data_IF_264984998220
#
_entry.id   IF_264984998220
#
_cell.length_a   1.000
_cell.length_b   1.000
_cell.length_c   1.000
_cell.angle_alpha   90.00
_cell.angle_beta   90.00
_cell.angle_gamma   90.00
#
_symmetry.space_group_name_H-M   'P 1'
#
loop_
_entity.id
_entity.type
_entity.pdbx_description
1 polymer ?
#
# COMPACT_ATOMS: atom_id res chain seq x y z
N UNK A 1 -44.06 -14.88 11.21
CA UNK A 1 -42.95 -15.36 11.72
C UNK A 1 -41.52 -15.47 10.30
N UNK A 2 -40.51 -15.09 10.67
CA UNK A 2 -39.70 -15.11 9.71
C UNK A 2 -39.05 -16.17 9.07
N UNK A 3 -38.94 -16.73 7.87
CA UNK A 3 -38.46 -17.64 7.60
C UNK A 3 -36.48 -17.11 7.09
N UNK A 4 -35.76 -17.98 6.83
CA UNK A 4 -34.27 -18.02 6.30
C UNK A 4 -34.88 -19.07 4.97
N UNK A 5 -34.15 -18.25 4.04
CA UNK A 5 -34.13 -19.13 2.38
C UNK A 5 -32.78 -19.34 2.22
N UNK A 6 -32.03 -19.41 2.90
CA UNK A 6 -30.15 -19.21 2.76
C UNK A 6 -29.55 -19.44 3.68
N UNK A 7 -28.23 -20.46 3.60
CA UNK A 7 -27.41 -21.11 4.27
C UNK A 7 -26.38 -19.89 5.19
N UNK A 8 -26.00 -20.08 6.08
CA UNK A 8 -24.81 -19.48 6.26
C UNK A 8 -23.70 -19.56 5.81
N UNK A 9 -22.61 -18.78 4.90
CA UNK A 9 -21.33 -19.02 4.32
C UNK A 9 -22.28 -19.21 2.55
N UNK A 10 -23.28 -19.49 2.28
CA UNK A 10 -23.69 -19.47 1.07
C UNK A 10 -23.29 -18.30 0.00
N UNK A 11 -23.03 -18.45 -1.14
CA UNK A 11 -22.90 -17.24 -2.30
C UNK A 11 -24.09 -16.78 -2.93
N UNK A 12 -24.30 -15.64 -2.75
CA UNK A 12 -25.40 -15.12 -3.34
C UNK A 12 -25.18 -14.17 -4.52
N UNK A 13 -26.46 -13.76 -5.03
CA UNK A 13 -26.35 -12.82 -6.34
C UNK A 13 -27.58 -12.09 -5.83
N UNK A 14 -26.92 -10.25 -6.50
CA UNK A 14 -28.19 -9.17 -6.28
C UNK A 14 -29.25 -10.19 -6.86
N UNK A 15 -30.57 -9.21 -5.85
CA UNK A 15 -32.04 -9.72 -5.84
C UNK A 15 -32.56 -11.55 -4.79
N UNK A 16 -31.15 -12.17 -4.95
CA UNK A 16 -31.64 -13.23 -4.24
C UNK A 16 -32.58 -13.28 -2.65
N UNK A 17 -33.20 -13.88 -2.77
CA UNK A 17 -33.89 -13.80 -1.40
C UNK A 17 -33.27 -14.25 0.04
N UNK A 18 -32.98 -13.63 1.24
CA UNK A 18 -32.33 -13.93 2.07
C UNK A 18 -33.15 -14.83 2.94
N UNK A 19 -34.23 -13.58 3.76
CA UNK A 19 -35.09 -14.01 4.48
C UNK A 19 -36.59 -13.27 3.89
N UNK A 20 -37.82 -13.77 4.50
CA UNK A 20 -38.73 -13.24 4.76
C UNK A 20 -39.18 -12.74 6.28
N UNK A 21 -40.16 -12.02 6.58
CA UNK A 21 -40.57 -11.05 7.89
C UNK A 21 -40.00 -10.13 8.50
N UNK A 22 -40.30 -9.82 9.71
CA UNK A 22 -39.46 -8.58 10.36
C UNK A 22 -38.25 -9.27 11.51
N UNK A 23 -38.80 -10.45 11.54
CA UNK A 23 -37.48 -10.95 12.52
C UNK A 23 -36.45 -10.84 11.98
N UNK A 24 -35.93 -10.78 11.04
CA UNK A 24 -34.51 -10.05 10.72
C UNK A 24 -34.40 -8.47 10.32
N UNK A 25 -32.91 -8.14 10.11
CA UNK A 25 -32.25 -7.09 9.97
C UNK A 25 -31.62 -6.89 9.40
N UNK A 26 -31.77 -6.86 7.72
CA UNK A 26 -30.46 -6.10 6.85
C UNK A 26 -29.63 -5.24 7.28
N UNK A 27 -28.63 -5.46 6.95
CA UNK A 27 -27.20 -5.46 7.13
C UNK A 27 -26.28 -5.45 5.80
N UNK A 28 -25.40 -4.47 6.01
CA UNK A 28 -24.55 -4.04 4.48
C UNK A 28 -24.56 -5.24 3.56
N UNK A 29 -24.92 -4.76 2.45
CA UNK A 29 -24.73 -5.70 0.66
C UNK A 29 -26.27 -6.76 0.72
N UNK A 30 -27.58 -6.22 2.21
CA UNK A 30 -28.40 -6.61 2.19
C UNK A 30 -29.55 -5.48 2.02
N UNK A 31 -30.56 -5.38 1.61
CA UNK A 31 -31.49 -4.79 1.59
C UNK A 31 -32.93 -4.83 1.87
N UNK A 32 -34.67 -4.68 2.57
CA UNK A 32 -35.52 -4.94 2.64
C UNK A 32 -36.11 -4.57 1.56
N UNK A 33 -37.00 -5.20 0.86
CA UNK A 33 -37.71 -5.08 -0.51
C UNK A 33 -39.48 -5.60 0.19
N UNK A 34 -40.31 -4.54 0.77
CA UNK A 34 -41.63 -5.47 1.21
C UNK A 34 -41.11 -6.02 2.73
N UNK A 35 -41.58 -7.03 2.62
CA UNK A 35 -41.47 -8.04 3.70
C UNK A 35 -40.54 -9.06 3.60
N UNK A 36 -39.46 -8.99 2.00
CA UNK A 36 -38.51 -9.30 2.26
C UNK A 36 -37.13 -8.94 2.13
N UNK A 37 -36.20 -9.94 2.22
CA UNK A 37 -34.63 -9.18 2.78
C UNK A 37 -33.75 -9.83 1.32
N UNK A 38 -33.14 -9.21 0.47
CA UNK A 38 -33.00 -8.99 -0.47
C UNK A 38 -31.32 -8.98 -0.67
N UNK A 39 -30.17 -9.42 -1.33
CA UNK A 39 -28.92 -9.49 -1.52
C UNK A 39 -28.83 -8.28 -2.91
N UNK A 40 -28.62 -7.26 -2.52
CA UNK A 40 -27.83 -5.59 -3.02
C UNK A 40 -26.73 -6.52 -3.86
N UNK A 41 -25.74 -7.15 -3.71
CA UNK A 41 -24.25 -7.55 -3.80
C UNK A 41 -24.21 -8.92 -4.58
N UNK A 42 -23.26 -8.84 -5.07
CA UNK A 42 -22.33 -10.36 -5.18
C UNK A 42 -21.75 -10.68 -3.68
N UNK A 43 -21.74 -11.57 -3.39
CA UNK A 43 -21.20 -11.76 -1.85
C UNK A 43 -21.12 -13.07 -1.32
N UNK A 44 -21.37 -13.49 0.21
CA UNK A 44 -20.95 -14.22 0.86
C UNK A 44 -21.93 -14.19 2.07
N UNK A 45 -22.85 -15.00 2.40
CA UNK A 45 -24.16 -14.12 3.59
C UNK A 45 -23.05 -14.65 4.73
N UNK A 46 -23.38 -14.23 5.87
CA UNK A 46 -22.74 -14.04 7.12
C UNK A 46 -23.96 -13.73 7.72
N UNK A 47 -24.45 -14.42 9.00
CA UNK A 47 -25.51 -14.28 9.88
C UNK A 47 -25.38 -14.34 11.10
N UNK A 48 -25.51 -13.33 11.86
CA UNK A 48 -25.11 -12.63 13.20
C UNK A 48 -26.61 -12.77 13.97
N UNK A 49 -26.87 -13.61 14.56
CA UNK A 49 -28.08 -13.59 15.46
C UNK A 49 -29.01 -13.55 14.24
N UNK A 50 -29.87 -12.30 14.71
CA UNK A 50 -30.78 -11.73 13.64
C UNK A 50 -30.28 -11.10 12.78
N UNK A 51 -29.44 -10.65 12.55
CA UNK A 51 -28.76 -9.31 11.29
C UNK A 51 -27.87 -10.15 10.21
N UNK A 52 -28.33 -9.88 8.78
CA UNK A 52 -28.18 -10.47 7.82
C UNK A 52 -26.92 -9.82 7.03
N UNK A 53 -25.87 -10.13 7.13
CA UNK A 53 -24.95 -8.83 6.24
C UNK A 53 -24.33 -9.94 4.97
N UNK A 54 -24.03 -9.81 3.93
CA UNK A 54 -23.47 -10.03 2.91
C UNK A 54 -22.03 -9.23 2.08
N UNK A 55 -21.18 -10.24 2.54
CA UNK A 55 -19.75 -10.22 2.75
C UNK A 55 -19.23 -10.07 0.69
N UNK A 56 -19.84 -8.79 0.43
CA UNK A 56 -18.91 -8.60 -1.21
C UNK A 56 -18.07 -9.03 -1.32
N UNK A 57 -17.65 -9.71 -2.38
CA UNK A 57 -16.26 -10.60 -3.16
C UNK A 57 -15.58 -9.33 -3.28
N UNK A 58 -16.04 -8.38 -4.10
CA UNK A 58 -15.19 -6.94 -4.70
C UNK A 58 -15.87 -5.51 -4.35
N UNK A 59 -15.37 -5.23 -3.31
CA UNK A 59 -16.06 -3.39 -3.24
C UNK A 59 -14.62 -2.59 -3.09
N UNK A 60 -15.25 -1.56 -3.20
CA UNK A 60 -14.11 -0.19 -3.39
C UNK A 60 -13.83 0.17 -1.58
N UNK A 61 -13.13 0.47 -0.91
CA UNK A 61 -12.77 0.93 0.27
C UNK A 61 -14.09 1.86 0.69
N UNK A 62 -15.21 1.52 1.84
CA UNK A 62 -15.64 2.58 1.98
C UNK A 62 -15.17 2.93 3.86
N UNK A 63 -15.00 4.48 3.81
CA UNK A 63 -14.15 4.82 4.63
C UNK A 63 -14.56 4.93 6.28
N UNK A 64 -14.29 4.72 7.27
CA UNK A 64 -14.70 4.91 8.29
C UNK A 64 -14.33 5.78 9.11
N UNK A 65 -14.65 6.58 10.36
CA UNK A 65 -13.94 7.08 11.20
C UNK A 65 -12.97 6.29 12.24
N UNK A 66 -11.78 6.25 12.80
CA UNK A 66 -11.00 5.49 12.86
C UNK A 66 -10.18 4.13 12.15
N UNK A 67 -10.48 4.21 11.16
CA UNK A 67 -10.22 3.42 9.98
C UNK A 67 -8.23 3.47 9.87
N UNK A 68 -7.55 2.36 9.69
CA UNK A 68 -6.24 2.58 9.82
C UNK A 68 -5.69 2.44 8.06
N UNK A 69 -5.35 3.08 7.44
CA UNK A 69 -4.76 3.15 5.65
C UNK A 69 -3.56 3.41 5.57
N UNK A 70 -3.08 3.15 4.58
CA UNK A 70 -1.93 3.62 3.96
C UNK A 70 -2.50 4.71 2.37
N UNK A 71 -1.84 5.69 2.61
CA UNK A 71 -1.99 6.49 1.41
C UNK A 71 -0.91 7.26 0.78
N UNK A 72 -1.04 7.61 -0.47
CA UNK A 72 0.10 7.67 -1.18
C UNK A 72 -0.33 9.69 -2.04
N UNK A 73 0.67 10.13 -0.87
CA UNK A 73 1.11 11.34 -1.57
C UNK A 73 0.59 12.26 -2.98
N UNK A 74 -0.52 12.93 -3.48
CA UNK A 74 -0.74 12.89 -4.87
C UNK A 74 -0.28 14.63 -5.04
N UNK A 75 -0.71 15.31 -4.44
CA UNK A 75 -0.72 16.97 -3.97
C UNK A 75 -0.30 17.40 -3.07
N UNK A 76 0.21 18.71 -2.75
CA UNK A 76 0.36 19.65 -1.65
C UNK A 76 -0.04 20.79 -2.18
N UNK A 77 -0.26 21.49 -1.37
CA UNK A 77 -0.53 23.32 -1.28
C UNK A 77 -0.02 24.07 -0.27
N UNK A 78 0.03 25.30 0.10
CA UNK A 78 0.84 25.97 1.16
C UNK A 78 0.60 25.56 2.63
N UNK A 79 -0.25 24.87 2.63
CA UNK A 79 -1.16 24.32 4.26
C UNK A 79 -1.52 22.64 4.48
N UNK A 80 -2.06 22.06 3.28
CA UNK A 80 -2.40 21.27 3.29
C UNK A 80 -2.10 19.81 2.46
N UNK A 81 -2.24 18.51 2.38
CA UNK A 81 -1.42 17.37 1.26
C UNK A 81 -2.57 16.82 1.47
N UNK A 82 -3.05 16.17 -0.18
CA UNK A 82 -3.56 15.55 -0.76
C UNK A 82 -2.95 14.08 -0.91
N UNK A 83 -3.67 13.13 -0.35
CA UNK A 83 -3.08 11.98 -0.61
C UNK A 83 -4.57 10.68 -1.20
N UNK A 84 -3.93 9.58 -2.04
CA UNK A 84 -4.58 8.64 -2.59
C UNK A 84 -5.22 7.62 -1.45
N UNK A 85 -6.01 7.20 -1.35
CA UNK A 85 -6.77 6.42 -0.15
C UNK A 85 -7.29 5.31 -0.56
N UNK A 86 -7.33 5.38 -2.08
CA UNK A 86 -8.28 3.93 -3.24
C UNK A 86 -9.44 3.72 -2.60
N UNK A 87 -10.03 5.11 -2.21
CA UNK A 87 -11.36 5.40 -1.71
C UNK A 87 -12.56 6.30 -2.84
N UNK A 88 -13.69 6.28 -3.07
CA UNK A 88 -14.07 7.44 -3.64
C UNK A 88 -14.12 8.39 -3.52
N UNK A 89 -12.94 8.56 -2.39
CA UNK A 89 -12.78 10.15 -1.96
C UNK A 89 -11.31 10.42 -1.63
N UNK A 90 -10.73 10.90 -2.32
CA UNK A 90 -9.35 11.68 -1.65
C UNK A 90 -9.00 11.67 -0.21
N UNK A 91 -8.04 11.65 0.63
CA UNK A 91 -7.47 11.99 1.86
C UNK A 91 -6.70 13.80 1.61
N UNK A 92 -7.34 14.25 2.53
CA UNK A 92 -6.86 16.04 2.89
C UNK A 92 -5.72 15.67 4.70
N UNK A 93 -5.05 16.16 4.62
CA UNK A 93 -4.25 16.17 5.59
C UNK A 93 -3.87 17.67 5.85
N UNK A 94 -4.24 18.43 6.83
CA UNK A 94 -3.91 19.34 7.36
C UNK A 94 -2.30 19.73 8.55
N UNK A 95 -1.42 21.10 8.49
CA UNK A 95 -0.40 20.48 9.08
C UNK A 95 -0.98 20.68 10.28
N UNK A 96 -2.18 20.77 10.90
CA UNK A 96 -2.81 20.02 12.13
C UNK A 96 -2.45 19.03 12.69
N UNK A 97 -2.95 18.13 11.53
CA UNK A 97 -3.18 16.90 11.32
C UNK A 97 -1.40 15.91 11.46
N UNK A 98 -0.23 16.65 11.14
CA UNK A 98 0.89 16.26 11.10
C UNK A 98 1.66 16.27 12.02
N UNK A 99 2.66 15.50 13.00
CA UNK A 99 3.08 15.34 14.52
C UNK A 99 4.51 16.28 14.50
N UNK A 100 4.96 16.27 13.09
CA UNK A 100 6.17 17.19 12.83
C UNK A 100 5.52 18.82 12.87
N UNK A 101 6.57 19.94 13.56
CA UNK A 101 6.07 20.82 13.32
C UNK A 101 6.24 21.75 12.34
N UNK A 102 5.57 22.66 11.73
CA UNK A 102 5.67 22.90 10.00
C UNK A 102 5.59 24.58 10.25
N UNK A 103 6.59 24.62 10.19
CA UNK A 103 6.80 26.72 10.76
C UNK A 103 6.32 27.20 8.86
N UNK A 104 5.08 28.48 9.35
CA UNK A 104 4.38 29.34 8.37
C UNK A 104 5.10 29.92 7.29
N UNK A 105 5.14 29.04 6.54
CA UNK A 105 5.45 29.12 5.14
C UNK A 105 6.85 28.10 4.72
N UNK A 106 6.56 27.24 5.59
CA UNK A 106 7.94 26.39 4.82
C UNK A 106 7.59 25.22 3.74
N UNK A 107 8.40 24.54 3.06
CA UNK A 107 8.33 24.38 1.63
C UNK A 107 7.97 22.71 2.55
N UNK A 108 6.60 22.09 2.08
CA UNK A 108 6.24 20.69 2.86
C UNK A 108 6.39 19.82 2.06
N UNK A 109 7.01 19.85 0.81
CA UNK A 109 7.64 18.96 0.38
C UNK A 109 8.86 18.22 0.95
N UNK A 110 9.74 19.25 1.96
CA UNK A 110 10.89 18.44 3.00
C UNK A 110 9.93 17.31 3.94
N UNK A 111 8.78 17.63 4.32
CA UNK A 111 8.48 16.69 5.24
C UNK A 111 7.93 15.42 4.08
N UNK A 112 6.57 15.39 3.50
CA UNK A 112 5.96 14.70 2.68
C UNK A 112 5.76 15.15 1.26
N UNK A 113 6.58 14.60 0.51
CA UNK A 113 7.14 14.70 -0.75
C UNK A 113 6.15 13.94 -2.26
N UNK A 114 5.67 14.38 -3.17
CA UNK A 114 4.75 13.86 -4.05
C UNK A 114 5.73 12.31 -4.59
N UNK A 115 4.49 11.46 -4.43
CA UNK A 115 4.50 10.20 -4.61
C UNK A 115 5.21 8.88 -3.02
N UNK A 116 5.13 9.73 -2.10
CA UNK A 116 5.72 9.17 -0.54
C UNK A 116 4.24 8.32 -0.36
N UNK A 117 4.51 7.23 0.54
CA UNK A 117 3.34 6.95 1.25
C UNK A 117 3.08 7.21 2.43
N UNK A 118 2.41 6.94 3.16
CA UNK A 118 2.14 7.80 4.95
C UNK A 118 0.76 6.54 5.17
N UNK A 119 1.57 5.85 6.73
CA UNK A 119 0.27 5.16 7.44
C UNK A 119 -0.27 6.39 8.28
N UNK A 120 -1.67 6.21 8.04
CA UNK A 120 -2.33 7.68 8.59
C UNK A 120 -3.41 6.61 9.19
N UNK A 121 -4.46 7.84 10.00
CA UNK A 121 -5.88 7.35 10.26
C UNK A 121 -6.76 7.96 9.81
N UNK A 122 -8.06 7.66 9.69
CA UNK A 122 -9.33 8.43 9.23
C UNK A 122 -10.01 9.12 10.90
N UNK A 123 -9.46 10.56 10.35
CA UNK A 123 -10.03 11.14 11.63
C UNK A 123 -11.58 11.54 11.50
N UNK A 124 -11.96 11.92 10.24
CA UNK A 124 -13.08 12.32 10.08
C UNK A 124 -13.95 11.89 8.61
N UNK A 125 -15.23 12.11 8.05
CA UNK A 125 -15.53 11.19 6.72
C UNK A 125 -16.26 12.85 6.33
N UNK A 126 -15.44 13.17 5.71
CA UNK A 126 -16.12 14.78 5.34
C UNK A 126 -16.80 14.61 3.67
N UNK A 127 -17.93 15.46 3.02
CA UNK A 127 -18.53 15.34 2.00
C UNK A 127 -17.54 15.02 0.67
N UNK A 128 -16.42 15.51 0.43
CA UNK A 128 -15.56 15.20 -0.46
C UNK A 128 -14.50 14.84 -0.10
N UNK A 129 -13.77 15.13 0.84
CA UNK A 129 -12.69 14.86 0.93
C UNK A 129 -12.51 13.82 2.57
N UNK A 130 -11.85 12.93 2.65
CA UNK A 130 -11.62 12.24 4.01
C UNK A 130 -10.35 13.12 4.91
N UNK A 131 -10.75 13.18 6.20
CA UNK A 131 -9.97 14.04 6.61
C UNK A 131 -8.89 12.96 7.31
N UNK A 132 -7.42 13.02 6.84
CA UNK A 132 -6.48 12.09 7.28
C UNK A 132 -5.82 12.83 8.24
N UNK A 133 -5.42 11.93 9.79
CA UNK A 133 -4.26 12.02 10.48
C UNK A 133 -3.40 10.98 10.76
N UNK A 134 -1.95 11.84 11.28
CA UNK A 134 -0.83 10.94 11.57
C UNK A 134 -0.80 11.34 12.66
N UNK A 135 -1.46 11.85 13.55
CA UNK A 135 -1.16 11.71 15.11
C UNK A 135 -1.72 10.87 15.68
N UNK A 136 -0.68 10.02 16.19
CA UNK A 136 -0.65 8.91 17.01
C UNK A 136 0.10 7.70 17.02
N UNK A 137 0.11 6.39 17.35
CA UNK A 137 1.29 5.22 17.75
C UNK A 137 1.06 4.63 16.24
N UNK A 138 2.68 4.83 16.04
CA UNK A 138 2.68 3.84 14.74
C UNK A 138 2.54 4.31 13.58
N UNK A 139 1.70 5.61 13.28
CA UNK A 139 1.60 6.47 12.08
C UNK A 139 2.63 7.27 12.17
N UNK A 140 3.29 7.39 10.71
CA UNK A 140 4.16 7.61 10.14
C UNK A 140 4.67 7.72 8.30
N UNK A 141 5.27 8.07 7.81
CA UNK A 141 5.98 8.34 6.47
C UNK A 141 6.27 6.98 6.61
N UNK A 142 6.07 6.09 5.59
CA UNK A 142 6.63 4.56 5.20
C UNK A 142 7.67 5.01 4.22
N UNK A 143 8.73 4.45 4.67
CA UNK A 143 10.27 3.98 4.19
C UNK A 143 10.54 2.85 3.69
N UNK A 144 10.95 2.37 2.39
CA UNK A 144 11.31 1.14 1.72
C UNK A 144 10.16 0.39 2.27
N UNK A 145 10.65 -1.04 1.56
CA UNK A 145 9.69 -1.89 1.51
C UNK A 145 8.56 -2.01 0.42
N UNK A 146 7.97 -2.85 0.19
CA UNK A 146 6.62 -3.00 -1.25
C UNK A 146 5.94 -2.31 -0.47
N UNK A 147 5.01 -1.91 -1.78
CA UNK A 147 3.20 -1.78 -1.09
C UNK A 147 2.56 -2.82 -2.09
N UNK A 148 1.60 -3.72 -1.66
CA UNK A 148 0.55 -4.38 -2.47
C UNK A 148 -0.89 -3.71 -2.07
N UNK A 149 -1.54 -3.96 -3.49
CA UNK A 149 -3.00 -3.86 -3.51
C UNK A 149 -3.92 -4.94 -3.29
N UNK A 150 -4.36 -5.16 -1.89
CA UNK A 150 -5.26 -5.94 -2.12
C UNK A 150 -7.30 -5.77 -2.07
N UNK A 151 -7.88 -6.73 -2.16
CA UNK A 151 -9.33 -6.07 -2.50
C UNK A 151 -9.68 -5.57 -0.65
N UNK A 152 -10.28 -4.24 -0.44
CA UNK A 152 -10.77 -4.28 0.61
C UNK A 152 -11.49 -4.86 1.23
N UNK A 153 -12.47 -5.71 0.84
CA UNK A 153 -13.60 -6.72 1.07
C UNK A 153 -12.81 -7.73 1.68
N UNK A 154 -11.47 -7.87 1.47
CA UNK A 154 -10.79 -9.30 1.66
C UNK A 154 -9.30 -9.08 2.93
N UNK A 155 -9.37 -7.63 3.32
CA UNK A 155 -8.63 -7.28 4.44
C UNK A 155 -8.81 -7.86 5.83
N UNK A 156 -10.48 -8.32 5.88
CA UNK A 156 -10.38 -8.87 7.25
C UNK A 156 -9.40 -10.54 6.93
N UNK A 157 -9.80 -11.14 5.95
CA UNK A 157 -9.60 -11.94 5.67
C UNK A 157 -8.47 -12.67 5.55
N UNK A 158 -7.08 -11.59 5.41
CA UNK A 158 -5.61 -11.73 5.06
C UNK A 158 -5.15 -11.25 6.79
N UNK A 159 -5.78 -10.56 7.52
CA UNK A 159 -5.74 -10.15 8.86
C UNK A 159 -5.84 -11.52 9.67
N UNK A 160 -7.02 -12.50 9.23
CA UNK A 160 -7.56 -13.39 10.15
C UNK A 160 -8.23 -12.95 11.66
N UNK A 161 -8.86 -14.35 11.91
CA UNK A 161 -9.65 -14.41 13.41
C UNK A 161 -8.94 -13.94 14.55
N UNK A 162 -8.46 -12.67 14.99
CA UNK A 162 -7.55 -11.59 15.46
C UNK A 162 -6.23 -11.59 15.24
N UNK A 163 -6.43 -11.97 14.25
CA UNK A 163 -5.22 -11.08 13.72
C UNK A 163 -4.14 -12.35 13.47
N UNK A 164 -4.46 -13.66 13.37
CA UNK A 164 -3.97 -15.15 13.55
C UNK A 164 -3.22 -15.39 12.07
N UNK A 165 -4.18 -15.11 11.19
CA UNK A 165 -2.95 -14.87 9.55
C UNK A 165 -2.11 -14.25 9.18
N UNK A 166 -2.12 -12.60 10.12
CA UNK A 166 -1.36 -11.72 9.88
C UNK A 166 0.01 -12.29 11.27
N UNK A 167 -0.63 -12.60 12.34
CA UNK A 167 1.13 -12.91 12.66
C UNK A 167 1.56 -13.74 12.40
N UNK A 168 0.83 -15.05 11.67
CA UNK A 168 1.65 -15.97 11.09
C UNK A 168 2.45 -16.06 10.19
N UNK A 169 1.61 -15.20 8.95
CA UNK A 169 2.44 -14.48 7.97
C UNK A 169 4.35 -13.80 8.31
N UNK A 170 4.08 -12.79 9.68
CA UNK A 170 5.24 -12.00 10.46
C UNK A 170 6.22 -13.16 10.91
N UNK A 171 4.85 -13.82 11.75
CA UNK A 171 6.13 -15.26 12.25
C UNK A 171 7.48 -15.84 11.50
N UNK A 172 6.21 -16.41 10.42
CA UNK A 172 7.13 -17.22 9.65
C UNK A 172 8.27 -16.72 8.67
N UNK A 173 7.45 -15.58 8.27
CA UNK A 173 8.65 -14.57 7.23
C UNK A 173 9.30 -13.56 8.07
N UNK A 174 9.52 -13.17 8.83
CA UNK A 174 9.97 -12.37 9.86
C UNK A 174 9.89 -10.71 9.12
N UNK A 175 9.17 -10.27 8.44
CA UNK A 175 8.71 -9.33 7.72
C UNK A 175 7.80 -8.60 8.62
N UNK A 176 8.06 -6.85 8.22
CA UNK A 176 7.14 -6.00 9.00
C UNK A 176 6.00 -6.19 8.09
N UNK A 177 4.86 -6.37 8.89
CA UNK A 177 3.69 -6.42 7.51
C UNK A 177 2.57 -5.30 8.20
N UNK A 178 2.13 -4.36 7.67
CA UNK A 178 0.66 -3.74 8.11
C UNK A 178 -0.22 -3.68 6.70
N UNK A 179 -0.87 -4.18 7.54
CA UNK A 179 -2.51 -4.04 6.44
C UNK A 179 -3.23 -3.15 6.94
N UNK A 180 -3.78 -1.96 5.81
CA UNK A 180 -4.61 -0.68 5.77
C UNK A 180 -6.02 -1.40 5.51
N UNK A 181 -7.13 -0.54 5.88
CA UNK A 181 -8.56 -1.00 5.86
C UNK A 181 -8.53 -1.70 4.43
N UNK A 182 -7.68 0.17 3.46
CA UNK A 182 -8.16 0.41 2.04
C UNK A 182 -7.53 -0.84 1.33
N UNK A 183 -6.92 -1.74 1.72
CA UNK A 183 -6.39 -2.76 0.90
C UNK A 183 -5.00 -2.62 1.00
N UNK A 184 -4.62 -1.30 0.92
CA UNK A 184 -3.07 -0.95 0.88
C UNK A 184 -2.23 -2.07 1.84
N UNK A 185 -1.41 -3.11 1.68
CA UNK A 185 -0.71 -3.62 2.53
C UNK A 185 0.67 -2.72 2.36
N UNK A 186 1.52 -2.85 3.56
CA UNK A 186 3.18 -2.52 3.37
C UNK A 186 3.63 -3.90 3.75
N UNK A 187 4.79 -4.18 3.38
CA UNK A 187 5.97 -4.92 3.41
C UNK A 187 7.01 -4.69 3.70
N UNK A 188 7.86 -5.60 4.55
CA UNK A 188 9.37 -4.81 4.76
C UNK A 188 10.16 -5.54 5.33
N UNK A 189 10.86 -6.20 5.01
CA UNK A 189 12.47 -7.49 4.72
C UNK A 189 13.20 -7.40 4.32
N UNK A 190 13.92 -8.45 4.43
CA UNK A 190 14.91 -8.73 3.45
C UNK A 190 14.23 -8.87 1.83
N UNK A 191 14.43 -9.04 1.28
CA UNK A 191 14.24 -9.31 -0.31
C UNK A 191 13.53 -10.39 -0.41
N UNK A 192 14.15 -11.39 -0.77
CA UNK A 192 13.63 -12.77 -0.64
C UNK A 192 12.32 -12.68 -0.16
N UNK A 193 12.46 -12.65 1.37
CA UNK A 193 11.27 -12.71 2.57
C UNK A 193 10.04 -11.88 1.89
N UNK A 194 10.43 -10.53 1.37
CA UNK A 194 9.21 -10.35 1.13
C UNK A 194 8.29 -10.52 -0.29
N UNK A 195 8.81 -10.48 -1.20
CA UNK A 195 8.55 -11.85 -2.36
C UNK A 195 7.67 -12.87 -1.69
N UNK A 196 8.04 -13.98 -0.79
CA UNK A 196 7.17 -14.75 -0.18
C UNK A 196 6.21 -14.16 0.46
N UNK A 197 6.12 -12.99 1.56
CA UNK A 197 5.19 -12.73 1.56
C UNK A 197 4.14 -11.93 0.89
N UNK A 198 4.42 -11.22 0.37
CA UNK A 198 3.55 -10.91 -1.57
C UNK A 198 3.27 -11.82 -1.46
N UNK A 199 3.51 -12.78 -2.03
CA UNK A 199 3.10 -14.10 -3.22
C UNK A 199 1.86 -14.84 -2.28
N UNK A 200 1.87 -15.13 -0.97
CA UNK A 200 1.01 -15.37 0.19
C UNK A 200 0.09 -14.37 0.39
N UNK A 201 0.45 -13.22 0.03
CA UNK A 201 -1.21 -12.09 0.52
C UNK A 201 -1.78 -12.18 -0.71
N UNK A 202 -1.19 -12.59 -1.90
CA UNK A 202 -1.88 -12.33 -3.01
C UNK A 202 -2.61 -14.09 -3.42
N UNK A 203 -1.87 -14.58 -2.84
CA UNK A 203 -2.88 -16.31 -2.80
C UNK A 203 -4.19 -16.06 -2.14
N UNK A 204 -3.63 -15.55 -0.85
CA UNK A 204 -4.98 -15.29 0.04
C UNK A 204 -6.02 -14.23 -0.98
N UNK A 205 -5.60 -13.65 -1.31
CA UNK A 205 -6.44 -12.69 -1.90
C UNK A 205 -7.29 -13.36 -2.67
N UNK A 206 -6.78 -14.09 -3.67
CA UNK A 206 -7.33 -14.97 -4.69
C UNK A 206 -8.26 -15.92 -4.54
N UNK A 207 -7.78 -16.63 -3.38
CA UNK A 207 -8.51 -18.01 -2.98
C UNK A 207 -9.20 -18.48 -1.38
N UNK A 208 -9.39 -16.45 -1.17
CA UNK A 208 -10.30 -16.18 0.09
C UNK A 208 -11.36 -16.94 0.85
N UNK A 209 -11.90 -17.13 -0.30
CA UNK A 209 -13.46 -18.12 -0.27
C UNK A 209 -13.17 -19.82 0.18
N UNK A 210 -11.81 -20.25 0.19
CA UNK A 210 -11.92 -21.62 0.40
C UNK A 210 -11.66 -21.71 2.05
N UNK A 211 -12.21 -23.11 2.63
CA UNK A 211 -12.04 -23.18 3.81
C UNK A 211 -10.61 -24.04 4.39
N UNK A 212 -9.89 -23.77 5.37
CA UNK A 212 -9.15 -24.28 5.50
C UNK A 212 -7.69 -23.97 4.65
N UNK A 213 -7.50 -22.33 4.67
CA UNK A 213 -6.64 -21.56 4.36
C UNK A 213 -5.45 -21.36 5.10
N UNK A 214 -5.57 -21.00 6.08
CA UNK A 214 -4.21 -21.31 7.09
C UNK A 214 -3.41 -21.96 6.87
N UNK A 215 -3.51 -23.47 7.10
CA UNK A 215 -2.60 -24.35 6.91
C UNK A 215 -2.28 -24.60 5.55
N UNK A 216 -2.84 -24.70 4.57
CA UNK A 216 -2.58 -24.33 3.15
C UNK A 216 -1.41 -23.05 2.99
N UNK A 217 -1.60 -21.91 3.83
CA UNK A 217 -0.78 -21.14 3.57
C UNK A 217 0.27 -21.42 4.25
N UNK A 218 0.49 -22.06 5.55
CA UNK A 218 1.45 -22.51 6.40
C UNK A 218 2.47 -23.38 5.63
N UNK A 219 1.77 -24.44 4.90
CA UNK A 219 2.58 -25.11 4.10
C UNK A 219 2.94 -24.20 2.90
N UNK A 220 2.63 -23.62 2.15
CA UNK A 220 3.13 -22.81 1.28
C UNK A 220 4.43 -21.96 1.76
N UNK A 221 4.29 -21.09 2.83
CA UNK A 221 5.22 -20.32 3.19
C UNK A 221 6.63 -20.73 3.76
N UNK A 222 6.23 -22.91 4.07
CA UNK A 222 7.88 -23.21 4.96
C UNK A 222 8.27 -24.14 3.60
N UNK A 223 7.44 -24.34 2.74
CA UNK A 223 8.42 -24.49 1.15
C UNK A 223 8.77 -23.93 1.09
N UNK A 224 8.30 -22.35 0.88
CA UNK A 224 9.07 -21.35 -0.05
C UNK A 224 10.13 -20.88 0.99
N UNK A 225 10.29 -20.78 1.99
CA UNK A 225 10.96 -19.94 3.11
C UNK A 225 12.14 -21.45 3.08
N UNK A 226 12.34 -22.74 2.54
CA UNK A 226 12.94 -23.25 2.59
C UNK A 226 14.28 -22.91 1.50
N UNK A 227 13.24 -22.67 0.28
CA UNK A 227 13.63 -22.35 -1.23
C UNK A 227 15.10 -21.28 -0.99
N UNK A 228 14.55 -20.10 0.18
CA UNK A 228 15.20 -19.39 0.10
C UNK A 228 16.68 -19.32 0.90
N UNK A 229 16.43 -20.28 1.93
CA UNK A 229 17.37 -20.39 2.83
C UNK A 229 18.68 -21.73 1.39
N UNK A 230 18.24 -22.22 0.69
CA UNK A 230 19.32 -23.19 -0.05
C UNK A 230 19.89 -21.66 -1.30
N UNK A 231 19.55 -20.86 -1.55
CA UNK A 231 20.05 -20.04 -2.53
C UNK A 231 20.83 -18.84 -1.44
N UNK A 232 20.50 -18.66 -0.54
CA UNK A 232 21.74 -17.87 0.52
C UNK A 232 22.98 -18.59 0.83
N UNK A 233 22.85 -19.79 1.13
CA UNK A 233 23.93 -20.63 0.84
C UNK A 233 24.84 -21.07 -0.23
N UNK A 234 24.29 -20.63 -1.24
CA UNK A 234 25.04 -21.00 -2.90
C UNK A 234 26.16 -19.47 -2.80
N UNK A 235 25.23 -18.36 -2.58
CA UNK A 235 25.98 -16.96 -2.75
C UNK A 235 26.86 -16.46 -1.65
N UNK A 236 27.86 -17.08 -1.48
CA UNK A 236 29.19 -16.06 -0.48
C UNK A 236 30.59 -16.39 -1.40
N UNK A 237 31.37 -15.25 -1.33
CA UNK A 237 31.37 -14.20 -2.60
C UNK A 237 32.48 -14.58 -3.33
N UNK A 238 32.42 -14.43 -4.83
CA UNK A 238 33.65 -14.09 -5.83
C UNK A 238 34.67 -13.29 -5.49
N UNK A 239 35.95 -13.54 -4.91
CA UNK A 239 37.09 -12.63 -4.47
C UNK A 239 37.56 -12.06 -6.12
N UNK A 240 37.31 -10.83 -5.92
CA UNK A 240 38.11 -10.21 -7.51
C UNK A 240 39.23 -9.81 -7.36
N UNK A 241 39.59 -10.59 -8.16
CA UNK A 241 41.19 -10.21 -8.42
C UNK A 241 41.61 -9.58 -9.32
N UNK A 242 42.85 -8.31 -9.15
CA UNK A 242 42.70 -7.02 -9.97
C UNK A 242 43.04 -7.40 -11.58
N UNK A 243 42.45 -6.46 -12.02
CA UNK A 243 42.60 -6.05 -13.38
C UNK A 243 44.10 -6.22 -13.98
N UNK A 244 44.78 -6.85 -14.80
CA UNK A 244 45.80 -7.05 -15.39
C UNK A 244 45.54 -5.98 -16.69
N UNK A 245 46.83 -5.11 -16.81
CA UNK A 245 46.95 -4.24 -18.04
C UNK A 245 47.41 -5.19 -18.80
N UNK A 246 46.96 -5.25 -19.94
CA UNK A 246 47.03 -5.29 -21.28
C UNK A 246 47.18 -3.92 -22.20
N UNK A 247 48.53 -4.39 -22.62
CA UNK A 247 49.62 -2.98 -23.75
C UNK A 247 49.36 -3.53 -25.21
N UNK A 248 48.67 -2.44 -25.58
CA UNK A 248 49.42 -3.63 -27.23
C UNK A 248 48.91 -1.56 -27.92
N UNK A 249 50.31 -0.98 -28.07
CA UNK A 249 51.00 -0.46 -29.26
C UNK A 249 51.10 -1.00 -30.21
N UNK A 250 50.23 -0.74 -31.25
CA UNK A 250 51.20 0.01 -32.91
C UNK A 250 50.23 -0.38 -33.83
N UNK A 251 50.55 0.54 -34.57
CA UNK A 251 50.53 1.81 -35.56
C UNK A 251 50.10 2.44 -36.47
N UNK A 252 50.73 3.44 -37.40
CA UNK A 252 50.26 3.67 -38.57
C UNK A 252 49.52 5.40 -38.70
N UNK A 253 50.37 6.54 -38.49
CA UNK A 253 50.77 7.03 -39.27
C UNK A 253 49.70 7.86 -39.98
N UNK A 254 49.32 9.04 -40.75
CA UNK A 254 50.44 10.08 -40.76
C UNK A 254 49.26 11.11 -41.25
N UNK A 255 49.30 12.51 -40.60
CA UNK A 255 49.61 13.85 -41.42
C UNK A 255 49.11 14.85 -39.99
N UNK A 256 49.85 15.91 -39.52
CA UNK A 256 49.87 17.44 -39.38
C UNK A 256 51.01 17.88 -40.35
N UNK A 257 50.09 19.18 -40.83
CA UNK A 257 50.25 20.45 -39.97
C UNK A 257 49.68 21.41 -40.13
N UNK A 258 49.34 22.20 -38.96
CA UNK A 258 50.05 23.96 -38.97
C UNK A 258 50.26 24.59 -37.67
N UNK A 259 51.14 24.90 -37.33
CA UNK A 259 51.42 25.62 -36.32
C UNK A 259 50.17 27.28 -36.44
N UNK A 260 50.28 27.40 -35.47
CA UNK A 260 50.72 29.12 -34.64
C UNK A 260 50.06 29.31 -33.31
N UNK A 261 51.55 30.03 -32.32
CA UNK A 261 51.44 30.68 -31.07
C UNK A 261 50.84 31.98 -30.73
N UNK A 262 50.93 32.45 -29.71
CA UNK A 262 50.84 33.82 -28.81
C UNK A 262 50.11 34.60 -29.20
N UNK A 263 49.36 35.47 -27.86
CA UNK A 263 49.71 35.54 -27.02
C UNK A 263 49.32 36.62 -25.97
N UNK A 264 49.74 36.99 -24.95
CA UNK A 264 49.56 37.69 -23.85
C UNK A 264 48.43 39.06 -23.88
N UNK A 265 48.57 39.28 -22.68
CA UNK A 265 47.79 40.71 -22.41
C UNK A 265 47.15 41.63 -22.52
N UNK A 266 45.88 41.53 -21.48
CA UNK A 266 46.09 43.05 -20.23
C UNK A 266 46.11 44.44 -20.72
N UNK A 267 44.99 45.10 -20.37
CA UNK A 267 44.53 46.52 -20.01
C UNK A 267 43.62 47.08 -20.18
N UNK A 268 42.83 46.69 -18.50
CA UNK A 268 42.55 48.19 -17.66
C UNK A 268 41.83 49.40 -18.17
N UNK A 269 40.81 50.04 -17.58
CA UNK A 269 40.43 51.27 -16.78
C UNK A 269 39.56 52.10 -18.11
N UNK A 270 38.92 52.34 -17.72
CA UNK A 270 38.59 54.21 -17.46
C UNK A 270 37.10 54.08 -16.80
N UNK A 271 36.86 54.63 -16.06
CA UNK A 271 35.62 55.38 -14.67
C UNK A 271 35.70 56.61 -15.57
N UNK A 272 33.76 56.51 -15.16
CA UNK A 272 33.37 57.90 -15.68
C UNK A 272 31.60 57.57 -15.64
N UNK A 273 30.29 57.73 -14.97
CA UNK A 273 30.36 58.62 -14.22
C UNK A 273 29.21 59.92 -14.68
N UNK A 274 28.28 59.62 -14.11
CA UNK A 274 26.76 60.65 -14.05
C UNK A 274 25.68 60.73 -14.49
N UNK A 275 24.87 60.57 -13.98
CA UNK A 275 23.55 61.73 -13.63
C UNK A 275 22.96 61.63 -15.59
N UNK A 276 21.33 60.54 -14.98
CA UNK A 276 19.97 61.55 -14.55
C UNK A 276 19.29 60.60 -14.11
#
# INVERSE_FOLDING_TARGET
MGELFVKERQIVVPGDKLASGMDYLPAGGAYRDGEEIRSSVVGILGINGRVLRVIALKTHYNPRPGDMVIAKITDMTNSLWFAKVDSFRDGLMTLREVPEYVDDGADLTQFYNFGDYVLAKVAAVGRTNLMLTLKGPGLRKISGGRIIEINSAKVPRVIGKQGSMISLLKDKTGCRIIVGQNGLVWVQGAPEHELVAVDAINYINEKGHLQGLTDKVSDLLDKAMKNVVVHDSEEKPQKDKPKKKAKEESDDEEEAPTRRAAGKKAKKTAKRGSKK
#
